data_IF_219874028389
#
_entry.id   IF_219874028389
#
_cell.length_a   1.000
_cell.length_b   1.000
_cell.length_c   1.000
_cell.angle_alpha   90.00
_cell.angle_beta   90.00
_cell.angle_gamma   90.00
#
_symmetry.space_group_name_H-M   'P 1'
#
loop_
_entity.id
_entity.type
_entity.pdbx_description
1 polymer ?
#
# COMPACT_ATOMS: atom_id res chain seq x y z
N UNK A 1 55.97 -41.51 58.67
CA UNK A 1 57.18 -40.83 58.66
C UNK A 1 58.09 -40.77 58.39
N UNK A 2 58.36 -39.92 57.08
CA UNK A 2 59.85 -40.06 55.85
C UNK A 2 60.28 -38.96 56.21
N UNK A 3 61.23 -39.32 56.88
CA UNK A 3 62.70 -38.77 57.12
C UNK A 3 62.81 -38.11 55.96
N UNK A 4 62.85 -36.92 56.11
CA UNK A 4 63.65 -35.58 54.92
C UNK A 4 65.22 -35.74 55.33
N UNK A 5 65.98 -36.30 54.26
CA UNK A 5 67.23 -36.35 54.22
C UNK A 5 67.93 -35.42 54.10
N UNK A 6 67.77 -34.26 55.38
CA UNK A 6 68.18 -32.98 55.08
C UNK A 6 70.12 -32.75 54.19
N UNK A 7 69.77 -31.95 52.74
CA UNK A 7 71.17 -32.76 52.04
C UNK A 7 72.00 -31.23 52.34
N UNK A 8 72.83 -31.34 53.02
CA UNK A 8 74.36 -30.80 53.53
C UNK A 8 74.91 -30.26 52.23
N UNK A 9 75.34 -28.62 52.93
CA UNK A 9 76.92 -28.51 51.66
C UNK A 9 78.08 -27.60 52.56
N UNK A 10 78.90 -28.05 51.78
CA UNK A 10 80.37 -27.89 52.76
C UNK A 10 80.97 -26.42 52.36
N UNK A 11 80.75 -25.50 53.66
CA UNK A 11 81.35 -24.08 53.12
C UNK A 11 82.86 -24.39 53.32
N UNK A 12 83.49 -24.19 52.39
CA UNK A 12 84.80 -23.74 52.16
C UNK A 12 85.47 -22.68 53.33
N UNK A 13 84.38 -21.56 53.35
CA UNK A 13 85.05 -20.77 54.61
C UNK A 13 85.45 -21.33 55.73
N UNK A 14 84.62 -21.79 56.28
CA UNK A 14 84.16 -22.53 57.63
C UNK A 14 84.39 -23.60 58.13
N UNK A 15 85.04 -24.37 57.09
CA UNK A 15 85.34 -25.64 56.88
C UNK A 15 84.12 -26.69 57.79
N UNK A 16 82.82 -26.48 57.49
CA UNK A 16 81.90 -27.12 58.33
C UNK A 16 80.83 -27.31 56.83
N UNK A 17 79.76 -28.73 57.18
CA UNK A 17 78.69 -28.66 56.90
C UNK A 17 77.49 -28.07 57.35
N UNK A 18 77.11 -26.81 56.50
CA UNK A 18 76.07 -26.58 56.54
C UNK A 18 74.71 -26.73 55.92
N UNK A 19 73.53 -26.56 56.91
CA UNK A 19 72.32 -27.22 55.92
C UNK A 19 71.87 -26.41 55.32
N UNK A 20 71.81 -26.62 53.83
CA UNK A 20 71.44 -26.14 52.69
C UNK A 20 70.24 -25.21 53.60
N UNK A 21 70.26 -23.59 53.33
CA UNK A 21 69.27 -22.66 53.38
C UNK A 21 67.55 -23.51 53.73
N UNK A 22 67.25 -23.60 54.59
CA UNK A 22 65.92 -23.96 54.33
C UNK A 22 65.10 -22.88 53.44
N UNK A 23 65.28 -22.66 52.08
CA UNK A 23 64.27 -21.86 51.41
C UNK A 23 62.80 -22.58 51.43
N UNK A 24 62.43 -22.54 52.53
CA UNK A 24 61.18 -22.52 52.60
C UNK A 24 60.60 -21.21 52.74
N UNK A 25 60.39 -20.46 51.19
CA UNK A 25 59.73 -19.67 50.90
C UNK A 25 57.93 -20.32 50.79
N UNK A 26 57.54 -20.22 51.67
CA UNK A 26 56.39 -20.02 52.04
C UNK A 26 55.27 -20.81 51.18
N UNK A 27 55.52 -21.49 50.98
CA UNK A 27 55.09 -23.20 49.87
C UNK A 27 53.19 -23.04 50.86
N UNK A 28 52.29 -21.97 50.69
CA UNK A 28 51.58 -21.77 51.12
C UNK A 28 50.36 -22.20 49.62
N UNK A 29 49.34 -22.52 49.85
CA UNK A 29 48.08 -22.94 48.93
C UNK A 29 47.48 -20.85 48.04
N UNK A 30 47.59 -20.98 47.36
CA UNK A 30 47.30 -20.10 46.16
C UNK A 30 45.24 -19.54 47.05
N UNK A 31 45.00 -18.70 47.44
CA UNK A 31 43.82 -17.75 47.94
C UNK A 31 43.26 -17.10 46.97
N UNK A 32 42.68 -16.94 46.29
CA UNK A 32 41.42 -16.18 45.71
C UNK A 32 41.01 -15.26 46.89
N UNK A 33 41.12 -14.19 47.56
CA UNK A 33 40.73 -13.86 48.36
C UNK A 33 39.25 -13.09 48.17
N UNK A 34 39.28 -12.52 46.85
CA UNK A 34 37.88 -12.35 46.49
C UNK A 34 38.10 -11.72 44.61
N UNK A 35 37.05 -12.66 44.23
CA UNK A 35 36.93 -12.15 42.98
C UNK A 35 35.47 -11.82 42.31
N UNK A 36 35.44 -10.53 42.14
CA UNK A 36 33.98 -9.85 42.15
C UNK A 36 33.80 -8.92 40.80
N UNK A 37 32.68 -8.65 40.68
CA UNK A 37 31.72 -7.47 39.75
C UNK A 37 30.96 -6.82 40.22
N UNK A 38 31.14 -5.29 39.86
CA UNK A 38 30.12 -4.30 40.15
C UNK A 38 28.59 -4.86 39.49
N UNK A 39 28.84 -5.21 38.41
CA UNK A 39 27.21 -5.58 37.59
C UNK A 39 27.32 -6.87 37.60
N UNK A 40 26.03 -8.04 37.47
CA UNK A 40 26.00 -8.96 37.24
C UNK A 40 25.42 -9.28 36.19
N UNK A 41 24.33 -8.00 35.87
CA UNK A 41 23.95 -7.96 34.13
C UNK A 41 24.44 -6.77 33.77
N UNK A 42 25.41 -6.30 32.65
CA UNK A 42 25.06 -5.64 31.63
C UNK A 42 23.51 -4.74 31.29
N UNK A 43 23.12 -3.76 31.04
CA UNK A 43 22.07 -3.60 30.80
C UNK A 43 22.50 -2.04 29.40
N UNK A 44 23.12 -1.75 29.58
CA UNK A 44 23.61 -0.62 28.31
C UNK A 44 25.18 -1.23 27.87
N UNK A 45 25.78 0.05 27.67
CA UNK A 45 27.07 0.05 26.77
C UNK A 45 28.32 0.22 27.66
N UNK A 46 27.55 0.34 29.49
CA UNK A 46 28.06 0.74 30.10
C UNK A 46 29.19 -0.61 30.88
N UNK A 47 30.75 -0.81 31.06
CA UNK A 47 31.20 -1.78 31.36
C UNK A 47 31.22 -2.19 33.26
N UNK A 48 31.24 -3.28 32.87
CA UNK A 48 31.62 -4.17 34.67
C UNK A 48 32.75 -3.58 35.31
N UNK A 49 32.84 -3.15 35.97
CA UNK A 49 34.40 -2.92 36.93
C UNK A 49 34.42 -4.50 37.63
N UNK A 50 35.27 -5.32 37.25
CA UNK A 50 35.71 -6.64 37.65
C UNK A 50 37.05 -6.44 38.63
N UNK A 51 37.35 -7.07 40.18
CA UNK A 51 38.31 -6.58 41.04
C UNK A 51 38.49 -7.99 41.32
N UNK A 52 40.19 -8.72 41.86
CA UNK A 52 40.42 -9.49 42.40
C UNK A 52 41.70 -9.15 43.44
N UNK A 53 41.99 -9.82 44.19
CA UNK A 53 42.98 -10.10 45.25
C UNK A 53 43.58 -11.32 44.86
N UNK A 54 44.81 -11.90 45.36
CA UNK A 54 44.88 -13.16 45.16
C UNK A 54 46.25 -13.18 46.44
N UNK A 55 46.39 -14.04 46.91
CA UNK A 55 47.60 -14.33 47.67
C UNK A 55 47.45 -15.79 47.71
N UNK A 56 49.67 -15.93 47.85
CA UNK A 56 50.05 -17.27 48.15
C UNK A 56 50.58 -17.58 46.26
N UNK A 57 50.01 -16.78 45.74
CA UNK A 57 50.10 -17.05 44.30
C UNK A 57 50.74 -16.68 43.60
N UNK A 58 52.08 -17.43 42.80
CA UNK A 58 53.11 -16.68 41.93
C UNK A 58 52.70 -15.90 40.58
N UNK A 59 51.73 -16.76 39.73
CA UNK A 59 51.02 -15.65 38.73
C UNK A 59 49.24 -16.10 38.95
N UNK A 60 48.94 -15.04 38.30
CA UNK A 60 47.67 -15.00 38.23
C UNK A 60 46.63 -15.06 36.72
N UNK A 61 45.95 -15.36 36.36
CA UNK A 61 45.39 -15.57 35.16
C UNK A 61 44.16 -15.16 35.03
N UNK A 62 43.61 -14.13 34.28
CA UNK A 62 42.35 -14.01 33.89
C UNK A 62 41.87 -14.44 32.58
N UNK A 63 40.67 -15.20 32.35
CA UNK A 63 41.02 -16.08 31.10
C UNK A 63 42.13 -16.24 30.21
N UNK A 64 42.78 -16.95 30.54
CA UNK A 64 43.90 -16.72 30.17
C UNK A 64 44.98 -15.94 30.14
N UNK A 65 45.23 -14.74 30.10
CA UNK A 65 46.10 -13.57 30.09
C UNK A 65 46.74 -13.49 31.44
N UNK A 66 47.73 -13.09 31.51
CA UNK A 66 48.40 -12.75 32.93
C UNK A 66 48.35 -11.07 33.65
N UNK A 67 47.53 -11.57 34.64
CA UNK A 67 47.36 -10.08 35.42
C UNK A 67 48.33 -10.14 36.90
N UNK A 68 48.36 -8.86 37.45
CA UNK A 68 49.06 -8.54 38.78
C UNK A 68 47.82 -9.85 40.09
N UNK A 69 48.56 -10.17 41.02
CA UNK A 69 47.76 -10.58 42.22
C UNK A 69 46.86 -9.25 42.84
N UNK A 70 46.94 -8.39 42.53
CA UNK A 70 45.74 -7.67 42.45
C UNK A 70 45.09 -6.77 41.52
N UNK A 71 43.95 -6.36 41.29
CA UNK A 71 44.12 -5.61 40.04
C UNK A 71 42.73 -5.10 39.77
N UNK A 72 42.08 -4.65 39.15
CA UNK A 72 40.71 -3.93 38.60
C UNK A 72 40.40 -3.94 36.64
N UNK A 73 39.98 -3.92 35.97
CA UNK A 73 39.19 -4.03 35.39
C UNK A 73 38.24 -3.74 34.18
N UNK A 74 37.74 -2.60 33.82
CA UNK A 74 36.79 -2.99 32.90
C UNK A 74 36.36 -3.82 31.94
N UNK A 75 35.39 -4.14 32.07
CA UNK A 75 35.01 -5.31 30.87
C UNK A 75 34.06 -5.03 30.10
N UNK A 76 33.56 -5.41 28.97
CA UNK A 76 32.72 -5.53 28.12
C UNK A 76 32.16 -6.51 27.54
N UNK A 77 30.72 -6.56 27.51
CA UNK A 77 30.64 -8.06 26.45
C UNK A 77 29.51 -8.12 26.11
N UNK A 78 29.11 -8.12 25.24
CA UNK A 78 28.06 -8.30 23.78
C UNK A 78 26.87 -9.50 24.38
N UNK A 79 27.26 -10.65 24.87
CA UNK A 79 26.85 -12.10 24.76
C UNK A 79 26.99 -12.30 26.69
N UNK A 80 26.38 -13.43 27.48
CA UNK A 80 26.81 -13.57 28.82
C UNK A 80 27.73 -14.54 28.40
N UNK A 81 28.63 -14.17 29.52
CA UNK A 81 30.39 -14.49 29.67
C UNK A 81 31.03 -14.80 31.00
N UNK A 82 31.10 -16.16 31.01
CA UNK A 82 32.30 -16.67 31.82
C UNK A 82 33.33 -16.01 31.99
N UNK A 83 33.78 -15.35 32.88
CA UNK A 83 35.15 -14.93 33.50
C UNK A 83 36.16 -16.13 34.34
N UNK A 84 37.11 -16.51 34.11
CA UNK A 84 38.23 -17.41 35.16
C UNK A 84 39.04 -16.84 35.63
N UNK A 85 39.10 -16.73 36.52
CA UNK A 85 40.51 -16.55 38.05
C UNK A 85 40.76 -17.55 38.00
N UNK A 86 42.62 -17.64 37.42
CA UNK A 86 43.02 -18.95 37.60
C UNK A 86 44.78 -18.61 38.63
N UNK A 87 44.83 -18.82 39.48
CA UNK A 87 45.88 -18.55 40.33
C UNK A 87 47.09 -20.17 40.30
N UNK A 88 48.23 -19.37 40.24
CA UNK A 88 49.17 -20.60 39.94
C UNK A 88 50.30 -20.56 40.98
N UNK A 89 50.77 -21.38 41.79
CA UNK A 89 52.32 -21.78 42.72
C UNK A 89 53.53 -22.55 41.79
N UNK A 90 54.48 -22.83 42.34
CA UNK A 90 55.32 -23.62 42.32
C UNK A 90 54.95 -24.92 42.32
N UNK A 91 54.41 -25.50 43.54
CA UNK A 91 54.42 -26.70 43.87
C UNK A 91 53.01 -27.26 44.24
N UNK A 92 52.22 -26.69 44.08
CA UNK A 92 50.67 -26.87 44.26
C UNK A 92 49.99 -26.53 43.21
N UNK A 93 48.52 -27.37 42.83
CA UNK A 93 47.69 -27.60 41.69
C UNK A 93 47.37 -26.02 41.73
N UNK A 94 46.46 -25.60 40.78
CA UNK A 94 46.04 -23.71 40.41
C UNK A 94 44.92 -24.39 41.07
N UNK A 95 44.27 -23.13 41.66
CA UNK A 95 43.18 -22.96 42.26
C UNK A 95 42.40 -21.83 41.11
N UNK A 96 41.15 -22.08 40.89
CA UNK A 96 39.86 -21.82 40.14
C UNK A 96 38.91 -20.98 40.63
N UNK A 97 38.71 -19.49 40.40
CA UNK A 97 36.76 -19.26 40.20
C UNK A 97 36.48 -18.63 39.20
N UNK A 98 35.17 -18.77 38.87
CA UNK A 98 34.75 -18.32 37.99
C UNK A 98 33.70 -17.66 38.29
N UNK A 99 33.30 -16.08 37.64
CA UNK A 99 32.30 -14.87 37.56
C UNK A 99 31.93 -15.34 36.18
N UNK A 100 30.01 -15.27 36.57
CA UNK A 100 29.42 -14.84 35.46
C UNK A 100 29.25 -13.60 35.19
N UNK A 101 29.18 -13.11 34.32
CA UNK A 101 28.29 -11.61 33.98
C UNK A 101 27.81 -12.08 32.77
N UNK A 102 26.04 -11.37 32.91
CA UNK A 102 24.96 -11.80 31.86
C UNK A 102 24.96 -10.31 30.83
N UNK A 103 24.08 -10.26 30.30
CA UNK A 103 23.61 -9.23 29.50
C UNK A 103 22.05 -9.04 29.15
N UNK A 104 21.61 -8.32 29.62
CA UNK A 104 20.14 -8.06 29.42
C UNK A 104 18.83 -8.20 28.22
N UNK A 105 18.50 -9.45 28.31
CA UNK A 105 17.81 -9.87 26.82
C UNK A 105 16.37 -9.31 27.05
N UNK A 106 16.05 -9.13 28.20
CA UNK A 106 14.27 -8.91 28.82
C UNK A 106 13.65 -7.95 27.86
N UNK A 107 13.02 -8.65 26.77
CA UNK A 107 12.13 -7.71 25.92
C UNK A 107 11.74 -6.27 26.74
N UNK A 108 11.86 -5.32 25.91
CA UNK A 108 11.15 -4.02 26.52
C UNK A 108 9.73 -4.20 26.24
N UNK A 109 8.96 -2.95 27.15
CA UNK A 109 7.38 -3.04 27.66
C UNK A 109 6.72 -1.78 26.27
N UNK A 110 5.95 -2.33 25.58
CA UNK A 110 4.89 -1.42 24.57
C UNK A 110 3.86 -1.62 25.65
N UNK A 111 3.81 -0.12 26.22
CA UNK A 111 2.50 -0.10 27.28
C UNK A 111 1.18 0.51 26.30
N UNK A 112 1.79 1.28 25.31
CA UNK A 112 0.40 1.44 23.79
C UNK A 112 0.94 1.54 22.56
N UNK A 113 0.70 1.57 21.35
CA UNK A 113 0.41 1.68 20.22
C UNK A 113 -0.43 2.11 19.30
N UNK A 114 -0.93 3.36 19.07
CA UNK A 114 -2.16 3.83 18.49
C UNK A 114 -2.15 4.74 17.41
N UNK A 115 -2.64 4.85 16.58
CA UNK A 115 -3.35 5.92 15.96
C UNK A 115 -4.71 6.76 16.61
N UNK A 116 -4.62 8.29 16.17
CA UNK A 116 -5.75 8.65 16.17
C UNK A 116 -6.68 8.63 15.74
N UNK A 117 -6.69 7.83 14.56
CA UNK A 117 -7.72 7.79 13.59
C UNK A 117 -7.57 6.07 12.65
N UNK A 118 -8.19 4.85 12.47
CA UNK A 118 -8.38 3.93 12.05
C UNK A 118 -8.32 3.92 10.80
N UNK A 119 -9.26 4.50 10.06
CA UNK A 119 -9.85 4.93 8.52
C UNK A 119 -9.96 6.22 8.78
N UNK A 120 -8.94 6.64 7.19
CA UNK A 120 -9.32 7.77 6.63
C UNK A 120 -9.34 8.16 5.44
N UNK A 121 -9.39 9.00 4.43
CA UNK A 121 -9.54 9.62 3.42
C UNK A 121 -8.12 9.62 2.79
N UNK A 122 -7.58 9.31 1.65
CA UNK A 122 -6.44 9.03 0.61
C UNK A 122 -6.20 10.73 1.16
N UNK A 123 -4.67 10.95 1.23
CA UNK A 123 -3.87 12.13 1.64
C UNK A 123 -4.28 12.79 2.71
N UNK A 124 -5.03 12.09 3.63
CA UNK A 124 -5.28 12.54 4.94
C UNK A 124 -4.24 12.00 5.84
N UNK A 125 -3.52 13.25 6.98
CA UNK A 125 -2.43 12.36 8.25
C UNK A 125 -3.00 11.87 9.22
N UNK A 126 -2.17 10.94 9.81
CA UNK A 126 -3.01 10.30 10.73
C UNK A 126 -2.00 10.68 11.72
N UNK A 127 -1.72 10.39 13.08
CA UNK A 127 -0.89 10.83 14.05
C UNK A 127 -0.60 9.32 14.97
N UNK A 128 0.41 8.78 14.62
CA UNK A 128 0.94 7.50 15.60
C UNK A 128 1.26 7.82 17.04
N UNK A 129 0.81 7.19 17.84
CA UNK A 129 1.19 7.47 19.04
C UNK A 129 1.80 6.11 19.88
N UNK A 130 2.44 6.34 20.45
CA UNK A 130 3.57 4.85 21.34
C UNK A 130 3.80 5.81 23.09
N UNK A 131 3.85 4.19 23.90
CA UNK A 131 4.52 4.48 24.97
C UNK A 131 5.56 3.19 25.73
N UNK A 132 7.26 3.30 25.44
CA UNK A 132 7.86 1.96 25.91
C UNK A 132 8.75 2.38 26.74
N UNK A 133 8.72 1.52 27.67
CA UNK A 133 9.88 1.20 28.83
C UNK A 133 11.05 0.22 28.28
N UNK A 134 12.21 0.91 28.81
CA UNK A 134 13.36 -0.53 28.92
C UNK A 134 14.01 -1.03 27.20
N UNK A 135 13.59 0.41 25.87
CA UNK A 135 14.16 0.31 24.72
C UNK A 135 15.35 1.40 24.96
N UNK A 136 16.25 0.95 24.24
CA UNK A 136 17.55 1.42 23.61
C UNK A 136 16.80 2.23 22.19
N UNK A 137 15.93 1.47 21.14
CA UNK A 137 15.82 1.69 19.67
C UNK A 137 14.30 1.34 19.53
N UNK A 138 13.95 1.99 18.96
CA UNK A 138 12.44 2.22 18.80
C UNK A 138 12.25 2.36 17.07
N UNK A 139 11.85 1.84 16.16
CA UNK A 139 11.66 1.58 15.15
C UNK A 139 9.85 1.65 14.65
N UNK A 140 9.53 2.30 13.53
CA UNK A 140 8.42 1.81 12.63
C UNK A 140 8.60 1.33 11.17
N UNK A 141 7.77 0.70 10.44
CA UNK A 141 7.83 0.16 9.12
C UNK A 141 7.39 1.22 8.40
N UNK A 142 6.76 0.91 7.41
CA UNK A 142 6.07 1.78 6.24
C UNK A 142 7.04 3.05 5.75
N UNK A 143 8.56 3.01 5.87
CA UNK A 143 9.30 4.21 5.32
C UNK A 143 9.83 5.03 6.43
N UNK A 144 8.78 5.02 7.87
CA UNK A 144 9.23 5.63 8.84
C UNK A 144 10.44 5.36 9.21
N UNK A 145 11.22 4.68 9.74
CA UNK A 145 12.09 4.29 10.30
C UNK A 145 12.42 4.44 11.50
N UNK A 146 13.54 4.90 12.01
CA UNK A 146 14.17 5.61 13.28
C UNK A 146 13.08 6.22 14.16
N UNK A 147 12.54 6.02 15.05
CA UNK A 147 12.08 6.71 15.95
C UNK A 147 11.98 6.91 17.62
N UNK A 148 13.49 6.72 17.57
CA UNK A 148 13.43 6.66 19.08
C UNK A 148 13.44 7.04 20.02
N UNK A 149 13.98 9.09 19.61
CA UNK A 149 14.05 10.31 20.28
C UNK A 149 12.00 10.32 20.37
N UNK A 150 11.30 10.08 19.98
CA UNK A 150 9.78 10.23 19.53
C UNK A 150 9.10 9.27 20.59
N UNK A 151 7.91 9.86 20.89
CA UNK A 151 6.64 8.97 21.26
C UNK A 151 5.84 9.63 20.51
N UNK A 152 5.53 10.12 19.27
CA UNK A 152 4.66 10.70 18.25
C UNK A 152 4.66 10.86 17.10
N UNK A 153 4.35 10.79 16.08
CA UNK A 153 4.62 10.76 14.49
C UNK A 153 3.28 11.02 13.73
N UNK A 154 3.29 11.88 13.28
CA UNK A 154 1.96 12.07 11.94
C UNK A 154 2.72 11.98 10.50
N UNK A 155 1.52 11.10 10.19
CA UNK A 155 2.17 10.57 8.85
C UNK A 155 0.92 10.68 7.85
N UNK A 156 0.97 10.69 6.54
CA UNK A 156 0.41 10.70 5.22
C UNK A 156 0.37 9.44 5.04
N UNK A 157 -0.57 8.23 5.20
CA UNK A 157 -0.76 7.13 4.22
C UNK A 157 -0.84 7.23 2.71
N UNK A 158 0.05 6.97 2.09
CA UNK A 158 -0.23 7.33 0.76
C UNK A 158 -0.52 5.11 -0.15
N UNK A 159 -0.94 5.17 -1.19
CA UNK A 159 -1.84 4.38 -1.67
C UNK A 159 -1.01 2.58 -1.62
N UNK A 160 0.29 2.66 -1.08
CA UNK A 160 0.92 1.19 -1.02
C UNK A 160 1.16 1.60 0.47
N UNK A 161 0.78 2.53 1.21
CA UNK A 161 0.40 2.57 3.14
C UNK A 161 -0.70 2.23 3.75
N UNK A 162 -1.73 2.15 2.91
CA UNK A 162 -3.18 1.34 3.89
C UNK A 162 -2.76 -0.25 4.13
N UNK A 163 -1.87 0.11 5.55
CA UNK A 163 -1.25 -0.73 6.03
C UNK A 163 -1.25 -0.99 7.52
N UNK A 164 -0.35 -1.96 7.78
CA UNK A 164 -0.28 -2.30 9.33
C UNK A 164 0.91 -1.62 9.41
N UNK A 165 1.04 -0.35 10.53
CA UNK A 165 1.94 0.06 11.12
C UNK A 165 2.50 -0.80 12.18
N UNK A 166 3.32 -1.28 11.90
CA UNK A 166 4.33 -2.34 13.52
C UNK A 166 5.38 -1.39 13.89
N UNK A 167 5.07 -1.18 15.36
CA UNK A 167 6.30 -0.55 16.23
C UNK A 167 6.91 -1.88 16.59
N UNK A 168 8.35 -1.74 16.45
CA UNK A 168 9.49 -2.71 17.03
C UNK A 168 10.11 -1.64 18.19
N UNK A 169 10.24 -2.04 18.80
CA UNK A 169 11.46 -1.84 19.96
C UNK A 169 12.44 -3.05 20.62
N UNK A 170 13.76 -2.23 20.73
CA UNK A 170 14.73 -3.38 20.85
C UNK A 170 15.92 -2.88 22.03
N UNK A 171 16.38 -3.62 23.08
CA UNK A 171 16.52 -3.09 24.33
C UNK A 171 18.35 -3.38 23.81
N UNK A 172 19.45 -2.82 24.36
CA UNK A 172 20.50 -2.90 23.74
C UNK A 172 21.38 -4.10 23.44
N UNK A 173 20.79 -5.25 24.42
CA UNK A 173 21.71 -6.50 23.87
C UNK A 173 20.34 -6.99 23.06
N UNK A 174 19.18 -6.89 22.41
CA UNK A 174 18.44 -7.71 21.38
C UNK A 174 17.33 -8.04 22.09
N UNK A 175 16.62 -8.16 23.38
CA UNK A 175 15.46 -8.19 23.89
C UNK A 175 14.65 -7.13 22.97
N UNK A 176 13.31 -7.86 22.45
CA UNK A 176 12.79 -7.47 21.55
C UNK A 176 11.24 -7.60 21.43
N UNK A 177 10.30 -6.61 21.21
CA UNK A 177 9.12 -6.70 21.08
C UNK A 177 8.64 -6.30 20.22
N UNK A 178 7.22 -6.15 19.58
CA UNK A 178 6.85 -5.93 18.95
C UNK A 178 5.18 -5.39 19.46
N UNK A 179 4.31 -4.05 18.53
CA UNK A 179 2.86 -3.85 18.43
C UNK A 179 2.53 -3.55 17.18
N UNK A 180 1.43 -3.86 16.58
CA UNK A 180 0.68 -3.31 15.40
C UNK A 180 -0.76 -2.31 14.90
N UNK A 181 -0.82 -1.92 14.69
CA UNK A 181 -2.07 -0.72 14.51
C UNK A 181 -2.35 -0.87 12.55
N UNK A 182 -3.55 -1.53 12.60
CA UNK A 182 -3.87 -1.11 11.36
C UNK A 182 -5.01 0.09 10.71
N UNK A 183 -4.21 0.89 9.31
CA UNK A 183 -5.08 1.31 9.04
C UNK A 183 -6.06 1.27 7.75
N UNK A 184 -7.18 1.98 7.78
CA UNK A 184 -7.84 1.37 5.88
C UNK A 184 -8.38 2.62 5.84
N UNK A 185 -8.23 2.93 4.14
CA UNK A 185 -9.01 3.78 3.79
C UNK A 185 -10.63 3.68 3.74
N UNK A 186 -11.06 4.85 3.51
CA UNK A 186 -12.86 4.98 3.02
C UNK A 186 -12.51 4.35 1.59
N UNK A 187 -13.71 2.96 1.54
CA UNK A 187 -13.18 2.11 -0.15
C UNK A 187 -14.28 3.66 -1.16
N UNK A 188 -13.53 3.53 -2.14
CA UNK A 188 -13.62 4.59 -2.94
C UNK A 188 -15.05 3.65 -3.65
N UNK A 189 -16.08 4.48 -4.24
CA UNK A 189 -17.39 3.15 -4.56
C UNK A 189 -16.68 2.99 -6.33
N UNK A 190 -16.82 1.76 -6.84
CA UNK A 190 -16.23 1.61 -8.12
C UNK A 190 -18.19 1.56 -8.82
N UNK A 191 -17.93 2.56 -9.79
CA UNK A 191 -18.90 2.10 -10.37
C UNK A 191 -19.06 0.92 -11.82
N UNK A 192 -19.11 -0.13 -11.14
CA UNK A 192 -19.66 -1.06 -12.14
C UNK A 192 -19.96 -1.07 -13.91
N UNK A 193 -21.10 -0.33 -13.46
CA UNK A 193 -21.79 0.25 -14.63
C UNK A 193 -22.98 1.33 -14.67
N UNK A 194 -22.79 2.11 -15.71
CA UNK A 194 -24.01 2.98 -15.20
C UNK A 194 -25.05 2.78 -16.30
N UNK A 195 -26.41 2.44 -15.97
CA UNK A 195 -27.50 2.23 -16.94
C UNK A 195 -27.98 3.45 -17.75
N UNK A 196 -27.84 3.64 -18.69
CA UNK A 196 -28.20 5.01 -19.69
C UNK A 196 -29.36 4.41 -20.19
N UNK A 197 -30.91 4.54 -19.62
CA UNK A 197 -32.05 3.93 -20.32
C UNK A 197 -31.55 4.42 -21.94
N UNK A 198 -31.99 3.39 -22.78
CA UNK A 198 -32.20 3.51 -24.16
C UNK A 198 -33.47 4.56 -24.56
N UNK A 199 -33.39 5.13 -25.12
CA UNK A 199 -34.59 6.08 -25.11
C UNK A 199 -35.36 5.79 -26.35
N UNK A 200 -36.64 5.89 -25.43
CA UNK A 200 -37.83 4.70 -26.13
C UNK A 200 -38.22 6.31 -27.58
N UNK A 201 -38.18 5.90 -28.53
CA UNK A 201 -38.55 6.06 -29.82
C UNK A 201 -40.05 5.61 -30.11
N UNK A 202 -41.05 6.27 -29.25
CA UNK A 202 -42.70 6.21 -30.41
C UNK A 202 -42.27 6.36 -31.44
N UNK A 203 -41.89 5.66 -32.18
CA UNK A 203 -42.56 5.51 -33.71
C UNK A 203 -44.14 5.76 -33.91
N UNK A 204 -45.04 6.73 -33.79
CA UNK A 204 -46.01 6.41 -34.25
C UNK A 204 -46.05 6.52 -36.06
N UNK A 205 -46.06 5.24 -36.13
CA UNK A 205 -46.22 5.15 -37.79
C UNK A 205 -47.33 5.91 -38.73
N UNK A 206 -46.69 6.90 -39.51
CA UNK A 206 -47.68 7.57 -39.62
C UNK A 206 -47.91 6.91 -40.78
N UNK A 207 -49.12 6.59 -41.33
CA UNK A 207 -49.52 5.72 -42.33
C UNK A 207 -50.06 6.66 -43.38
N UNK A 208 -48.51 7.09 -44.79
CA UNK A 208 -48.77 7.55 -45.63
C UNK A 208 -49.82 7.38 -46.67
N UNK A 209 -50.14 5.91 -46.79
CA UNK A 209 -51.17 5.84 -47.65
C UNK A 209 -52.74 5.77 -47.09
N UNK A 210 -52.49 6.30 -46.43
CA UNK A 210 -54.02 7.62 -45.79
C UNK A 210 -54.35 8.72 -46.64
N UNK A 211 -53.07 9.16 -46.29
CA UNK A 211 -52.90 11.17 -47.10
C UNK A 211 -53.53 11.46 -48.28
N UNK A 212 -54.35 11.36 -48.16
CA UNK A 212 -55.61 12.14 -49.77
C UNK A 212 -55.16 13.71 -49.32
N UNK A 213 -54.86 14.49 -50.38
CA UNK A 213 -54.81 16.24 -50.63
C UNK A 213 -55.73 16.02 -51.71
N UNK A 214 -56.40 17.03 -51.53
CA UNK A 214 -57.82 17.28 -52.77
C UNK A 214 -56.77 18.97 -53.20
N UNK A 215 -56.91 18.91 -54.25
CA UNK A 215 -56.52 20.25 -54.70
C UNK A 215 -57.23 20.82 -56.27
N UNK A 216 -58.44 21.64 -56.02
CA UNK A 216 -58.79 22.08 -56.68
C UNK A 216 -57.75 22.93 -57.68
N UNK A 217 -57.61 23.02 -58.97
CA UNK A 217 -56.86 23.25 -60.14
C UNK A 217 -58.08 24.35 -61.00
N UNK A 218 -58.13 25.67 -60.72
CA UNK A 218 -59.44 26.34 -61.78
C UNK A 218 -58.24 26.79 -63.23
N UNK A 219 -58.80 26.17 -64.19
CA UNK A 219 -58.68 26.39 -65.57
C UNK A 219 -59.34 27.53 -65.81
N UNK A 220 -58.48 28.15 -66.82
CA UNK A 220 -59.26 29.14 -67.36
C UNK A 220 -60.20 28.64 -68.16
N UNK A 221 -61.74 29.37 -68.09
CA UNK A 221 -63.08 29.36 -68.43
C UNK A 221 -64.02 28.19 -67.31
N UNK A 222 -63.87 28.22 -66.10
CA UNK A 222 -64.26 27.88 -65.43
C UNK A 222 -64.48 26.57 -64.98
N UNK A 223 -63.73 26.17 -65.57
CA UNK A 223 -63.66 24.24 -65.29
C UNK A 223 -62.86 23.91 -64.11
N UNK A 224 -63.89 23.22 -63.04
CA UNK A 224 -62.87 22.55 -62.08
C UNK A 224 -62.90 21.03 -61.95
N UNK A 225 -61.40 20.78 -61.80
CA UNK A 225 -61.01 19.27 -62.08
C UNK A 225 -60.94 19.03 -60.14
N UNK A 226 -61.32 18.22 -59.62
CA UNK A 226 -60.80 17.61 -58.28
C UNK A 226 -60.25 15.88 -58.90
N UNK A 227 -58.93 16.18 -58.16
CA UNK A 227 -58.09 14.53 -58.41
C UNK A 227 -57.51 14.35 -56.74
N UNK A 228 -57.42 13.51 -56.85
CA UNK A 228 -56.48 12.86 -55.17
C UNK A 228 -55.60 12.72 -55.66
N UNK A 229 -53.68 13.59 -55.04
CA UNK A 229 -52.46 13.58 -55.18
C UNK A 229 -52.34 12.24 -54.16
N UNK A 230 -51.80 11.45 -54.95
CA UNK A 230 -50.84 10.60 -54.00
C UNK A 230 -49.48 10.82 -54.36
N UNK A 231 -49.10 9.99 -52.58
CA UNK A 231 -47.70 10.63 -52.35
C UNK A 231 -46.61 9.71 -52.67
N UNK A 232 -47.09 8.32 -53.15
CA UNK A 232 -46.26 7.30 -53.31
C UNK A 232 -46.44 7.31 -54.74
N UNK A 233 -44.66 7.03 -54.80
CA UNK A 233 -43.82 6.37 -56.03
C UNK A 233 -44.36 5.40 -57.00
N UNK A 234 -44.51 4.68 -56.57
CA UNK A 234 -44.85 3.38 -57.23
C UNK A 234 -46.65 3.32 -58.09
N UNK A 235 -47.73 4.28 -57.07
CA UNK A 235 -48.77 4.54 -57.24
C UNK A 235 -48.76 5.81 -59.09
N UNK A 236 -47.91 6.68 -58.64
CA UNK A 236 -48.17 7.20 -60.00
C UNK A 236 -47.42 6.74 -61.07
N UNK A 237 -46.49 6.12 -61.09
CA UNK A 237 -46.22 5.34 -62.24
C UNK A 237 -47.38 4.11 -62.95
N UNK A 238 -48.26 3.76 -61.85
CA UNK A 238 -49.22 3.13 -62.58
C UNK A 238 -50.60 3.93 -63.19
N UNK A 239 -50.62 5.36 -62.49
CA UNK A 239 -51.25 6.33 -62.88
C UNK A 239 -51.07 6.99 -64.61
N UNK A 240 -50.00 6.99 -65.06
CA UNK A 240 -49.17 7.11 -66.14
C UNK A 240 -49.47 6.15 -67.51
N UNK A 241 -49.66 5.07 -67.03
CA UNK A 241 -49.89 4.36 -67.46
C UNK A 241 -51.75 4.04 -67.83
N UNK A 242 -52.58 4.40 -66.99
CA UNK A 242 -53.96 4.46 -67.22
C UNK A 242 -54.53 5.95 -67.35
N UNK A 243 -54.00 6.97 -67.90
CA UNK A 243 -54.32 8.01 -67.79
C UNK A 243 -54.60 8.44 -69.49
N UNK A 244 -55.77 8.03 -69.84
CA UNK A 244 -56.80 8.05 -71.17
C UNK A 244 -57.46 8.13 -71.25
N UNK A 245 -58.28 8.28 -69.91
CA UNK A 245 -59.47 8.39 -69.54
C UNK A 245 -60.07 8.77 -67.97
N UNK A 246 -59.83 10.60 -68.47
CA UNK A 246 -60.47 11.60 -67.45
C UNK A 246 -62.05 11.41 -67.57
N UNK A 247 -62.53 10.53 -66.37
CA UNK A 247 -63.73 10.41 -66.57
C UNK A 247 -64.20 11.95 -65.68
N UNK A 248 -65.14 13.10 -66.69
CA UNK A 248 -65.55 14.13 -65.54
C UNK A 248 -67.13 13.85 -65.62
N UNK A 249 -67.95 13.50 -64.85
CA UNK A 249 -69.18 13.04 -63.75
C UNK A 249 -69.85 14.59 -64.25
N UNK A 250 -70.36 15.20 -65.30
CA UNK A 250 -71.43 15.83 -65.00
C UNK A 250 -72.57 15.89 -66.28
N UNK A 251 -73.78 15.58 -66.42
CA UNK A 251 -74.19 14.87 -67.07
C UNK A 251 -74.27 15.73 -68.27
N UNK A 252 -74.19 15.14 -69.48
CA UNK A 252 -74.78 15.19 -70.80
C UNK A 252 -73.41 15.85 -71.46
N UNK A 253 -72.22 15.74 -71.65
CA UNK A 253 -71.54 15.72 -72.82
C UNK A 253 -70.64 14.16 -72.82
N UNK A 254 -70.30 13.61 -74.45
CA UNK A 254 -69.62 12.23 -74.44
C UNK A 254 -67.77 13.22 -74.18
N UNK A 255 -66.55 12.27 -73.93
CA UNK A 255 -65.90 12.49 -74.01
C UNK A 255 -64.61 14.21 -74.53
N UNK A 256 -64.24 14.94 -73.31
CA UNK A 256 -63.28 16.02 -74.32
C UNK A 256 -62.24 15.54 -73.99
N UNK A 257 -61.63 15.60 -75.46
CA UNK A 257 -59.71 15.66 -75.77
C UNK A 257 -59.55 16.54 -75.37
N UNK A 258 -58.72 16.80 -74.21
CA UNK A 258 -57.67 17.53 -73.86
C UNK A 258 -56.78 18.02 -75.16
N UNK A 259 -56.29 19.25 -75.52
CA UNK A 259 -55.23 19.51 -76.39
C UNK A 259 -54.03 18.79 -75.62
N UNK A 260 -52.94 18.53 -76.36
CA UNK A 260 -51.86 17.73 -75.71
C UNK A 260 -51.33 18.74 -74.82
N UNK A 261 -51.52 20.17 -74.80
CA UNK A 261 -50.75 21.26 -74.08
C UNK A 261 -51.13 21.21 -72.61
N UNK A 262 -52.49 21.44 -72.41
CA UNK A 262 -53.06 21.41 -71.03
C UNK A 262 -52.52 20.07 -70.14
N UNK A 263 -52.33 18.93 -70.63
CA UNK A 263 -52.08 17.71 -70.09
C UNK A 263 -50.67 17.86 -69.59
N UNK A 264 -50.12 18.55 -70.99
CA UNK A 264 -48.13 18.73 -69.82
C UNK A 264 -48.13 19.60 -69.13
N UNK A 265 -49.44 20.84 -68.69
CA UNK A 265 -49.22 21.83 -68.10
C UNK A 265 -49.29 21.10 -66.48
N UNK A 266 -50.57 20.11 -66.37
CA UNK A 266 -51.21 18.68 -65.25
C UNK A 266 -50.04 18.17 -64.72
N UNK A 267 -49.20 17.67 -65.85
CA UNK A 267 -48.20 16.63 -65.55
C UNK A 267 -47.09 18.01 -64.96
N UNK A 268 -46.81 18.78 -65.27
CA UNK A 268 -45.64 19.94 -65.12
C UNK A 268 -46.13 20.39 -63.65
N UNK A 269 -47.25 21.00 -63.36
CA UNK A 269 -47.59 21.05 -61.84
C UNK A 269 -47.66 20.10 -61.01
N UNK A 270 -48.31 18.83 -61.20
CA UNK A 270 -48.39 17.75 -60.77
C UNK A 270 -46.61 17.53 -59.87
N UNK A 271 -45.31 17.63 -60.73
CA UNK A 271 -44.21 17.30 -60.62
C UNK A 271 -43.72 18.91 -59.35
N UNK A 272 -44.15 19.81 -60.12
CA UNK A 272 -43.44 21.05 -58.45
C UNK A 272 -44.18 20.67 -57.37
N UNK A 273 -45.83 20.28 -57.18
CA UNK A 273 -45.72 19.81 -55.97
C UNK A 273 -45.59 18.86 -55.04
N UNK A 274 -45.16 17.46 -56.41
CA UNK A 274 -44.24 16.60 -55.55
C UNK A 274 -43.49 16.91 -54.91
N UNK A 275 -42.71 18.14 -55.79
CA UNK A 275 -40.89 18.18 -55.38
C UNK A 275 -41.48 19.42 -54.24
N UNK A 276 -42.03 20.03 -53.91
CA UNK A 276 -42.31 20.79 -53.06
C UNK A 276 -43.12 20.22 -51.55
N UNK A 277 -43.61 19.16 -51.50
CA UNK A 277 -44.17 17.95 -50.52
C UNK A 277 -43.02 17.37 -50.18
N UNK A 278 -42.03 17.24 -50.96
CA UNK A 278 -40.75 16.43 -50.70
C UNK A 278 -40.02 16.96 -49.63
N UNK A 279 -39.91 18.39 -50.60
CA UNK A 279 -38.82 19.33 -49.14
C UNK A 279 -39.30 19.67 -48.11
N UNK A 280 -40.40 19.77 -47.98
CA UNK A 280 -40.92 20.24 -46.89
C UNK A 280 -40.78 18.40 -45.63
N UNK A 281 -40.97 17.58 -46.41
CA UNK A 281 -40.91 16.40 -45.41
C UNK A 281 -39.79 16.45 -45.19
N UNK A 282 -38.84 16.44 -46.00
CA UNK A 282 -37.00 16.55 -45.55
C UNK A 282 -37.08 17.59 -44.51
N UNK A 283 -37.19 18.35 -44.59
CA UNK A 283 -36.92 19.49 -43.79
C UNK A 283 -37.81 19.17 -42.02
N UNK A 284 -38.99 18.75 -42.40
CA UNK A 284 -39.60 18.39 -41.27
C UNK A 284 -38.56 17.41 -40.06
N UNK A 285 -38.10 16.03 -41.21
CA UNK A 285 -37.47 15.04 -40.76
C UNK A 285 -36.00 15.51 -40.03
N UNK A 286 -35.44 16.81 -40.58
CA UNK A 286 -34.38 17.31 -40.06
C UNK A 286 -34.45 17.91 -38.71
N UNK A 287 -35.81 18.61 -39.14
CA UNK A 287 -35.81 19.26 -37.36
C UNK A 287 -36.30 18.07 -36.29
N UNK A 288 -36.78 17.39 -36.31
CA UNK A 288 -37.38 16.23 -35.85
C UNK A 288 -35.84 15.99 -35.22
N UNK A 289 -34.56 14.98 -36.02
CA UNK A 289 -33.37 14.66 -36.05
C UNK A 289 -32.93 15.55 -34.92
N UNK A 290 -32.94 17.05 -35.23
CA UNK A 290 -32.19 18.11 -34.42
C UNK A 290 -32.80 18.08 -32.81
N UNK A 291 -34.17 17.77 -32.62
CA UNK A 291 -34.76 17.99 -31.27
C UNK A 291 -34.23 16.85 -30.56
N UNK A 292 -34.23 15.65 -30.86
CA UNK A 292 -33.74 14.43 -30.44
C UNK A 292 -32.14 14.62 -29.93
N UNK A 293 -31.18 15.18 -30.91
CA UNK A 293 -29.97 15.79 -30.51
C UNK A 293 -29.51 16.55 -28.95
N UNK A 294 -30.24 17.65 -28.96
CA UNK A 294 -30.93 18.33 -27.87
C UNK A 294 -31.04 17.99 -26.80
N UNK A 295 -32.33 16.96 -27.00
CA UNK A 295 -32.57 16.19 -25.55
C UNK A 295 -31.82 15.22 -25.21
N UNK A 296 -30.86 14.45 -25.60
CA UNK A 296 -29.67 13.45 -24.94
C UNK A 296 -28.72 14.17 -24.24
N UNK A 297 -28.34 15.20 -24.33
CA UNK A 297 -27.51 16.38 -23.42
C UNK A 297 -27.69 16.92 -22.55
N UNK A 298 -28.83 16.24 -21.69
CA UNK A 298 -29.54 16.99 -20.24
C UNK A 298 -29.92 16.25 -19.72
N UNK A 299 -29.56 14.72 -19.93
CA UNK A 299 -29.80 13.72 -18.56
C UNK A 299 -28.34 13.06 -18.44
#
# INVERSE_FOLDING_TARGET
>A
MVEDKASLFFDVQEGRFIPKPLEQANDALPVIVFFTSDKKFLLDNEPATIRWEVRHAISVSLNNRSVGLTGSMQFHARKPEILKLKANSKHHPPVEQSLYIGVDITPPVIHYFRADKLCTVRGQSITLSWKVSGAAKVRINNGIGDVSDKSEITVQPNEDAAGIYTLVVENYFGGRCESSVSISFFPIPLIEKVFLPEPAFASELISLDKLTFHAEIELQNNIWISQPVYTNLTKLTRLESIATKIIVNKTGFESVLFPNNVFWQLIKKQKEISHLIKSIWKNRVKDLLKQSLHSGLKD
#
